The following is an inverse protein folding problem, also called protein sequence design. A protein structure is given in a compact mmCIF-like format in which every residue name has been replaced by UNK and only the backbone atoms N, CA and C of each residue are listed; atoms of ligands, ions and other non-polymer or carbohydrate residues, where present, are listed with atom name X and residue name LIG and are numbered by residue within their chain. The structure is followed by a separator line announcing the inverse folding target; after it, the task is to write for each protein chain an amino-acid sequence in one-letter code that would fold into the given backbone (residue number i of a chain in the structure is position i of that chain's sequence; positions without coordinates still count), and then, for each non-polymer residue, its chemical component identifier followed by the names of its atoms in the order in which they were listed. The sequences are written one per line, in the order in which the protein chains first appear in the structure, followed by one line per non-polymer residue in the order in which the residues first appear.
data_IF_717934602456
#
_entry.id   IF_717934602456
#
_cell.length_a   1.000
_cell.length_b   1.000
_cell.length_c   1.000
_cell.angle_alpha   90.00
_cell.angle_beta   90.00
_cell.angle_gamma   90.00
#
_symmetry.space_group_name_H-M   'P 1'
#
loop_
_entity.id
_entity.type
_entity.pdbx_description
1 polymer ?
#
# COMPACT_ATOMS: atom_id res chain seq x y z
N UNK A 1 12.38 30.71 12.70
CA UNK A 1 12.94 30.20 12.03
C UNK A 1 13.98 30.19 10.98
N UNK A 2 15.01 30.21 10.54
CA UNK A 2 15.29 30.13 9.19
C UNK A 2 15.71 28.98 8.54
N UNK A 3 15.10 28.38 7.37
CA UNK A 3 15.22 27.20 6.92
C UNK A 3 16.11 27.72 6.27
N UNK A 4 17.29 26.33 5.88
CA UNK A 4 18.59 26.74 4.98
C UNK A 4 17.99 25.89 3.74
N UNK A 5 18.83 26.54 2.83
CA UNK A 5 18.28 25.80 1.25
C UNK A 5 18.69 24.57 0.85
N UNK A 6 19.42 24.03 1.83
CA UNK A 6 19.38 22.07 2.12
C UNK A 6 18.37 21.96 2.53
N UNK A 7 17.97 22.81 3.66
CA UNK A 7 16.71 21.52 4.01
C UNK A 7 15.43 21.51 3.32
N UNK A 8 15.43 22.57 2.11
CA UNK A 8 14.04 22.71 1.54
C UNK A 8 14.75 21.49 0.43
N UNK A 9 15.22 21.41 0.26
CA UNK A 9 15.57 20.66 -0.98
C UNK A 9 15.18 18.81 -0.34
N UNK A 10 15.88 18.84 0.29
CA UNK A 10 15.75 17.55 1.71
C UNK A 10 14.12 17.40 2.00
N UNK A 11 13.77 18.31 1.89
CA UNK A 11 12.08 18.13 2.61
C UNK A 11 11.26 18.00 0.99
N UNK A 12 11.36 18.21 -0.35
CA UNK A 12 11.21 18.08 -1.39
C UNK A 12 11.58 16.92 -1.58
N UNK A 13 12.80 16.21 -1.43
CA UNK A 13 12.80 15.15 -2.02
C UNK A 13 11.97 14.11 -1.29
N UNK A 14 11.80 14.21 0.03
CA UNK A 14 10.75 12.80 1.20
C UNK A 14 9.46 13.13 0.67
N UNK A 15 8.85 14.88 0.18
CA UNK A 15 7.54 14.76 -0.40
C UNK A 15 6.94 14.01 -1.63
N UNK A 16 8.36 13.95 -2.67
CA UNK A 16 8.41 13.48 -3.82
C UNK A 16 8.28 12.04 -3.44
N UNK A 17 9.27 11.49 -2.71
CA UNK A 17 9.67 10.20 -2.49
C UNK A 17 7.91 8.96 -2.37
N UNK A 18 7.60 9.90 -1.12
CA UNK A 18 6.08 9.29 -0.42
C UNK A 18 5.20 9.94 -1.84
N UNK A 19 5.16 10.40 -2.04
CA UNK A 19 4.02 10.82 -2.98
C UNK A 19 3.60 9.85 -4.66
N UNK A 20 5.19 9.24 -5.07
CA UNK A 20 5.10 9.21 -6.20
C UNK A 20 5.62 7.72 -5.59
N UNK A 21 5.62 6.83 -4.50
CA UNK A 21 6.07 5.29 -4.05
C UNK A 21 4.61 4.92 -4.72
N UNK A 22 4.43 3.55 -4.93
CA UNK A 22 3.57 2.53 -5.98
C UNK A 22 3.48 1.42 -5.30
N UNK A 23 2.59 0.67 -4.73
CA UNK A 23 2.68 -0.99 -4.58
C UNK A 23 3.08 -2.05 -6.12
N UNK A 24 3.72 -3.00 -5.97
CA UNK A 24 4.26 -3.37 -7.87
C UNK A 24 3.84 -4.83 -7.20
N UNK A 25 3.17 -5.57 -8.73
CA UNK A 25 3.02 -6.93 -8.38
C UNK A 25 4.26 -7.73 -7.92
N UNK A 26 5.54 -7.67 -8.28
CA UNK A 26 6.90 -7.95 -8.14
C UNK A 26 7.95 -8.08 -6.94
N UNK A 27 6.75 -7.06 -5.87
CA UNK A 27 7.35 -6.88 -4.34
C UNK A 27 6.36 -7.81 -3.24
N UNK A 28 7.02 -8.14 -2.49
CA UNK A 28 6.35 -8.76 -1.44
C UNK A 28 5.53 -7.99 -0.95
N UNK A 29 4.52 -8.35 -0.14
CA UNK A 29 3.23 -7.15 0.44
C UNK A 29 3.95 -6.55 1.65
N UNK A 30 4.46 -7.66 2.41
CA UNK A 30 5.34 -7.17 3.62
C UNK A 30 6.45 -6.18 3.33
N UNK A 31 7.22 -6.42 2.91
CA UNK A 31 8.34 -5.45 2.16
C UNK A 31 7.63 -4.29 1.74
N UNK A 32 6.74 -4.30 1.03
CA UNK A 32 6.13 -2.62 0.51
C UNK A 32 5.49 -2.06 1.64
N UNK A 33 5.21 -2.31 2.54
CA UNK A 33 4.44 -1.98 3.88
C UNK A 33 5.22 -1.35 4.73
N UNK A 34 6.50 -2.20 4.92
CA UNK A 34 7.79 -1.55 5.54
C UNK A 34 7.90 -0.35 4.62
N UNK A 35 8.11 -0.08 3.42
CA UNK A 35 8.51 0.74 2.29
C UNK A 35 7.80 1.97 2.77
N UNK A 36 6.36 1.84 2.85
CA UNK A 36 4.99 3.06 3.20
C UNK A 36 5.48 3.27 4.57
N UNK A 37 5.75 2.39 5.55
CA UNK A 37 6.27 3.06 6.75
C UNK A 37 7.39 3.70 6.97
N UNK A 38 8.16 3.51 6.56
CA UNK A 38 9.50 4.19 6.30
C UNK A 38 9.08 5.51 5.97
N UNK A 39 8.85 5.50 4.61
CA UNK A 39 8.11 7.19 3.67
C UNK A 39 7.32 8.11 4.97
N UNK A 40 6.61 7.51 5.96
CA UNK A 40 5.75 7.57 6.79
C UNK A 40 6.33 8.57 7.87
N UNK A 41 7.40 7.62 8.10
CA UNK A 41 8.55 8.13 9.29
C UNK A 41 9.09 9.36 8.74
N UNK A 42 10.10 9.60 7.43
CA UNK A 42 10.69 10.27 6.89
C UNK A 42 10.19 11.71 6.97
N UNK A 43 8.73 11.47 6.66
CA UNK A 43 7.95 12.67 6.95
C UNK A 43 7.87 13.16 8.16
N UNK A 44 7.62 12.47 9.40
CA UNK A 44 7.41 12.72 10.48
C UNK A 44 9.37 13.55 10.91
N UNK A 45 10.28 12.47 10.13
CA UNK A 45 11.62 13.33 10.48
C UNK A 45 11.91 14.93 10.17
N UNK A 46 11.16 15.07 9.69
CA UNK A 46 11.12 16.62 8.73
C UNK A 46 9.80 17.39 9.69
N UNK A 47 8.89 17.16 10.89
CA UNK A 47 7.95 17.84 11.51
C UNK A 47 7.12 18.13 10.17
N UNK A 48 6.74 16.86 8.94
CA UNK A 48 5.30 17.02 7.85
C UNK A 48 4.44 15.83 8.19
N UNK A 49 3.77 16.35 9.42
CA UNK A 49 2.26 15.76 9.83
C UNK A 49 1.16 15.76 8.46
N UNK A 50 0.99 14.36 8.22
CA UNK A 50 0.03 14.27 7.28
C UNK A 50 -1.66 13.69 8.41
N UNK A 51 -2.90 14.73 7.84
CA UNK A 51 -3.95 13.92 8.49
C UNK A 51 -3.86 12.32 8.25
N UNK A 52 -4.36 11.50 9.29
CA UNK A 52 -4.81 10.55 9.41
C UNK A 52 -5.44 9.80 7.68
N UNK A 53 -6.76 10.56 7.70
CA UNK A 53 -7.55 10.28 6.29
C UNK A 53 -6.97 10.31 5.32
N UNK A 54 -6.12 11.46 5.13
CA UNK A 54 -4.98 11.45 4.04
C UNK A 54 -3.90 9.87 3.56
N UNK A 55 -3.47 9.75 4.93
CA UNK A 55 -2.58 8.91 4.45
C UNK A 55 -3.39 7.72 4.35
N UNK A 56 -4.55 6.97 4.84
CA UNK A 56 -5.52 6.33 4.58
C UNK A 56 -5.99 6.14 2.87
N UNK A 57 -6.59 7.46 2.64
CA UNK A 57 -7.07 7.27 0.87
C UNK A 57 -5.51 7.25 0.64
N UNK A 58 -4.66 7.65 0.62
CA UNK A 58 -3.68 7.61 -0.74
C UNK A 58 -2.74 6.35 -0.20
N UNK A 59 -2.93 5.15 0.79
CA UNK A 59 -2.62 4.11 0.50
C UNK A 59 -3.68 3.24 0.25
N UNK A 60 -5.33 3.67 0.49
CA UNK A 60 -5.77 2.92 -0.42
C UNK A 60 -5.51 3.07 -2.26
N UNK A 61 -5.31 3.69 -2.22
CA UNK A 61 -5.23 4.48 -4.24
C UNK A 61 -3.97 3.71 -4.86
N UNK A 62 -2.87 4.09 -3.64
CA UNK A 62 -1.41 2.63 -4.39
C UNK A 62 -1.57 1.29 -4.10
N UNK A 63 -2.65 0.76 -3.91
CA UNK A 63 -3.33 -0.71 -3.88
C UNK A 63 -2.95 -1.20 -5.66
N UNK A 64 -2.83 -2.16 -5.73
CA UNK A 64 -2.46 -3.16 -7.17
C UNK A 64 -3.82 -3.08 -8.15
N UNK A 65 -3.82 -2.22 -9.01
CA UNK A 65 -4.71 -2.47 -10.05
C UNK A 65 -5.90 -3.74 -10.17
N UNK A 66 -5.34 -4.77 -10.16
CA UNK A 66 -6.09 -6.15 -9.73
C UNK A 66 -6.70 -6.08 -8.72
N UNK A 67 -6.71 -5.17 -7.90
CA UNK A 67 -7.71 -4.88 -6.58
C UNK A 67 -8.77 -3.90 -6.35
N UNK A 68 -9.12 -3.57 -7.67
CA UNK A 68 -10.14 -2.75 -8.30
C UNK A 68 -11.58 -2.91 -7.10
N UNK A 69 -11.66 -3.88 -7.14
CA UNK A 69 -13.07 -3.81 -5.96
C UNK A 69 -12.89 -3.67 -5.18
N UNK A 70 -11.79 -4.31 -4.33
CA UNK A 70 -11.53 -3.90 -3.02
C UNK A 70 -11.10 -3.07 -2.90
N UNK A 71 -10.38 -1.87 -3.34
CA UNK A 71 -10.33 -0.29 -3.28
C UNK A 71 -11.89 -0.17 -3.01
N UNK A 72 -12.64 -0.16 -3.46
CA UNK A 72 -14.26 0.49 -3.53
C UNK A 72 -14.71 0.14 -2.29
N UNK A 73 -14.80 -1.21 -1.87
CA UNK A 73 -14.90 -1.63 -0.93
C UNK A 73 -14.16 -1.37 0.36
N UNK A 74 -12.74 -0.83 0.67
CA UNK A 74 -12.00 -0.32 2.00
C UNK A 74 -12.83 1.22 1.47
N UNK A 75 -12.64 2.12 0.24
CA UNK A 75 -13.70 3.14 0.18
C UNK A 75 -14.83 3.56 0.97
N UNK A 76 -15.39 2.70 0.82
CA UNK A 76 -16.98 2.48 1.94
C UNK A 76 -16.79 2.13 3.13
N UNK A 77 -15.50 1.75 3.98
CA UNK A 77 -15.06 1.34 5.26
C UNK A 77 -14.01 2.49 5.68
N UNK A 78 -13.15 3.44 5.06
CA UNK A 78 -12.41 4.47 5.52
C UNK A 78 -12.35 5.04 6.62
N UNK A 79 -13.75 5.74 6.46
CA UNK A 79 -14.07 6.59 7.81
C UNK A 79 -14.02 6.03 9.20
N UNK A 80 -14.13 4.36 9.27
CA UNK A 80 -13.47 3.70 10.60
C UNK A 80 -12.79 2.91 10.80
N UNK A 81 -12.07 2.68 10.25
CA UNK A 81 -10.38 2.20 10.07
C UNK A 81 -9.07 2.80 10.11
N UNK A 82 -8.61 2.52 11.29
CA UNK A 82 -7.47 2.65 11.61
C UNK A 82 -5.98 2.22 10.47
N UNK A 83 -5.09 3.08 10.68
CA UNK A 83 -3.89 2.47 9.58
C UNK A 83 -3.48 1.09 9.83
N UNK A 84 -3.23 0.53 10.86
CA UNK A 84 -3.03 -0.63 11.33
C UNK A 84 -3.82 -1.98 10.84
N UNK A 85 -5.09 -1.38 11.08
CA UNK A 85 -6.40 -2.03 10.33
C UNK A 85 -6.45 -2.35 9.01
N UNK A 86 -6.27 -1.33 8.47
CA UNK A 86 -6.23 -1.18 6.73
C UNK A 86 -5.13 -2.26 6.29
N UNK A 87 -4.01 -1.96 7.00
CA UNK A 87 -2.62 -2.45 6.57
C UNK A 87 -2.37 -4.11 7.02
N UNK A 88 -3.27 -4.46 8.14
CA UNK A 88 -4.05 -6.13 8.28
C UNK A 88 -4.88 -6.60 7.30
N UNK A 89 -6.06 -5.45 6.64
CA UNK A 89 -6.77 -6.00 5.82
C UNK A 89 -6.19 -6.32 4.11
N UNK A 90 -5.10 -5.35 4.21
CA UNK A 90 -4.10 -5.54 2.75
C UNK A 90 -3.05 -7.00 2.89
N UNK A 91 -3.02 -6.93 3.74
CA UNK A 91 -1.88 -8.30 4.02
C UNK A 91 -3.20 -9.65 3.76
N UNK A 92 -4.13 -9.65 4.48
CA UNK A 92 -4.90 -10.71 4.62
C UNK A 92 -5.13 -10.92 2.94
N UNK A 93 -5.61 -9.97 2.41
CA UNK A 93 -6.12 -9.78 1.14
C UNK A 93 -5.19 -10.52 -0.09
N UNK A 94 -3.83 -10.07 0.29
CA UNK A 94 -2.58 -10.41 -0.54
C UNK A 94 -2.68 -12.16 -0.62
N UNK A 95 -3.02 -12.64 0.71
CA UNK A 95 -2.66 -13.93 1.51
C UNK A 95 -3.60 -14.55 0.64
N UNK A 96 -5.12 -13.74 0.74
CA UNK A 96 -6.04 -14.95 0.03
C UNK A 96 -6.37 -14.97 -1.52
N UNK A 97 -5.57 -13.68 -2.55
CA UNK A 97 -5.65 -14.19 -3.53
C UNK A 97 -4.33 -14.69 -4.18
N UNK A 98 -3.11 -14.94 -3.09
CA UNK A 98 -2.28 -16.08 -3.63
C UNK A 98 -3.05 -16.97 -3.41
N UNK A 99 -3.49 -17.71 -2.73
CA UNK A 99 -4.06 -18.77 -2.31
C UNK A 99 -5.30 -19.23 -3.24
N UNK A 100 -5.66 -18.45 -3.81
CA UNK A 100 -6.99 -18.37 -4.93
C UNK A 100 -6.58 -18.62 -6.58
N UNK A 101 -5.26 -17.80 -6.65
CA UNK A 101 -3.90 -18.15 -8.07
C UNK A 101 -3.99 -19.40 -7.64
N UNK A 102 -3.40 -20.29 -6.75
CA UNK A 102 -2.60 -21.43 -6.59
C UNK A 102 -4.08 -22.79 -6.87
N UNK A 103 -5.14 -22.03 -6.39
CA UNK A 103 -6.20 -23.25 -6.21
C UNK A 103 -6.70 -23.68 -7.96
N UNK A 104 -6.84 -21.83 -8.40
CA UNK A 104 -7.49 -22.19 -9.87
C UNK A 104 -6.28 -23.04 -10.68
N UNK A 105 -5.17 -22.96 -10.62
CA UNK A 105 -3.61 -23.67 -11.72
C UNK A 105 -3.90 -25.11 -11.27
N UNK A 106 -4.29 -25.07 -10.05
CA UNK A 106 -4.40 -26.43 -9.72
C UNK A 106 -5.52 -27.53 -10.41
N UNK A 107 -6.80 -26.42 -9.80
CA UNK A 107 -8.25 -26.99 -11.03
C UNK A 107 -8.12 -27.24 -12.52
N UNK A 108 -7.13 -26.09 -13.40
CA UNK A 108 -6.44 -26.25 -14.80
C UNK A 108 -6.32 -27.29 -14.95
N UNK A 109 -5.00 -27.54 -14.33
CA UNK A 109 -4.30 -28.61 -14.18
C UNK A 109 -5.00 -30.27 -14.10
N UNK A 110 -5.93 -30.24 -13.22
CA UNK A 110 -6.71 -31.57 -13.27
C UNK A 110 -7.48 -31.77 -14.19
N UNK A 111 -8.07 -30.11 -14.77
CA UNK A 111 -9.29 -30.77 -16.24
C UNK A 111 -7.88 -31.22 -17.30
N UNK A 112 -6.95 -31.02 -17.33
CA UNK A 112 -6.19 -30.90 -18.73
C UNK A 112 -5.90 -32.28 -18.35
N UNK A 113 -5.46 -33.09 -17.44
CA UNK A 113 -4.90 -34.51 -17.27
C UNK A 113 -6.01 -35.57 -17.67
N UNK A 114 -7.82 -35.26 -17.76
CA UNK A 114 -9.00 -36.01 -17.93
C UNK A 114 -9.42 -36.48 -19.83
N UNK A 115 -8.23 -35.74 -20.26
CA UNK A 115 -8.27 -35.97 -21.43
C UNK A 115 -7.59 -37.35 -22.30
#
# INVERSE_FOLDING_TARGET
MKYTKKDTIRQRSIIGNYYHWEMTEEKDIKIQINEYHKLLEDLKSKNLFLPNVFILELLIEKLLENWTNYKKHLKHRHKKISLTDLITHIIIEDANRKECAVAKAKSLATKANVV
#
